data_IF_809512031174
#
_entry.id   IF_809512031174
#
_cell.length_a   1.000
_cell.length_b   1.000
_cell.length_c   1.000
_cell.angle_alpha   90.00
_cell.angle_beta   90.00
_cell.angle_gamma   90.00
#
_symmetry.space_group_name_H-M   'P 1'
#
loop_
_entity.id
_entity.type
_entity.pdbx_description
1 polymer ?
#
# COMPACT_ATOMS: atom_id res chain seq x y z
N UNK A 1 34.15 -50.58 50.47
CA UNK A 1 34.27 -51.56 48.93
C UNK A 1 32.79 -52.01 48.90
N UNK A 2 32.01 -52.03 47.73
CA UNK A 2 32.36 -50.90 46.67
C UNK A 2 30.84 -50.25 46.27
N UNK A 3 30.49 -48.90 46.36
CA UNK A 3 31.10 -47.66 45.74
C UNK A 3 31.23 -49.04 44.04
N UNK A 4 29.74 -49.56 43.50
CA UNK A 4 30.19 -49.15 41.68
C UNK A 4 28.37 -49.97 41.18
N UNK A 5 27.52 -49.10 42.32
CA UNK A 5 25.84 -49.98 41.35
C UNK A 5 25.20 -48.72 41.53
N UNK A 6 25.42 -47.47 41.15
CA UNK A 6 24.29 -46.05 41.69
C UNK A 6 25.11 -44.73 40.51
N UNK A 7 25.40 -45.45 39.35
CA UNK A 7 25.92 -44.47 38.31
C UNK A 7 25.47 -44.57 36.80
N UNK A 8 24.17 -45.47 36.85
CA UNK A 8 23.77 -45.62 35.44
C UNK A 8 22.15 -45.77 35.32
N UNK A 9 21.38 -44.94 36.54
CA UNK A 9 20.13 -44.75 36.07
C UNK A 9 19.82 -43.36 36.37
N UNK A 10 20.72 -42.22 36.09
CA UNK A 10 20.41 -40.62 35.77
C UNK A 10 20.78 -40.19 34.79
N UNK A 11 20.42 -40.81 33.82
CA UNK A 11 21.23 -40.60 32.59
C UNK A 11 20.18 -40.37 31.79
N UNK A 12 19.02 -41.39 31.49
CA UNK A 12 18.24 -41.68 30.67
C UNK A 12 17.04 -40.72 30.59
N UNK A 13 16.43 -40.14 32.18
CA UNK A 13 15.38 -39.34 32.60
C UNK A 13 15.35 -37.88 32.31
N UNK A 14 16.95 -37.24 31.45
CA UNK A 14 17.14 -35.80 31.70
C UNK A 14 17.21 -35.60 30.06
N UNK A 15 17.07 -36.13 29.32
CA UNK A 15 17.10 -35.89 27.84
C UNK A 15 15.86 -36.25 26.93
N UNK A 16 14.41 -36.49 27.86
CA UNK A 16 13.16 -36.71 27.65
C UNK A 16 12.57 -35.81 27.66
N UNK A 17 13.02 -34.40 28.30
CA UNK A 17 12.43 -33.22 28.99
C UNK A 17 12.81 -31.90 28.41
N UNK A 18 13.51 -32.21 27.34
CA UNK A 18 13.84 -30.52 26.77
C UNK A 18 14.15 -31.02 25.20
N UNK A 19 13.31 -32.17 24.64
CA UNK A 19 13.12 -32.36 23.34
C UNK A 19 11.15 -32.19 23.01
N UNK A 20 10.87 -31.49 23.55
CA UNK A 20 8.88 -30.93 23.57
C UNK A 20 8.83 -29.47 23.32
N UNK A 21 9.83 -28.96 23.31
CA UNK A 21 9.87 -27.07 23.38
C UNK A 21 10.42 -26.83 22.30
N UNK A 22 10.52 -27.14 21.03
CA UNK A 22 10.85 -27.14 19.40
C UNK A 22 9.93 -27.57 18.53
N UNK A 23 8.55 -27.97 18.47
CA UNK A 23 8.07 -28.30 18.01
C UNK A 23 6.56 -27.92 17.82
N UNK A 24 6.33 -27.01 18.88
CA UNK A 24 4.81 -26.21 19.34
C UNK A 24 4.97 -24.89 18.85
N UNK A 25 4.99 -24.74 17.33
CA UNK A 25 4.25 -23.62 16.76
C UNK A 25 2.83 -24.36 16.83
N UNK A 26 2.64 -23.72 17.84
CA UNK A 26 0.85 -23.81 17.97
C UNK A 26 0.12 -22.69 17.02
N UNK A 27 -0.11 -22.65 15.66
CA UNK A 27 -1.55 -22.57 15.45
C UNK A 27 -2.64 -23.05 15.52
N UNK A 28 -2.74 -22.39 16.96
CA UNK A 28 -3.87 -22.45 18.12
C UNK A 28 -5.36 -21.45 17.25
N UNK A 29 -5.75 -21.37 16.23
CA UNK A 29 -6.79 -21.15 15.68
C UNK A 29 -7.85 -21.58 16.13
N UNK A 30 -8.51 -20.66 17.50
CA UNK A 30 -9.27 -21.61 18.45
C UNK A 30 -10.64 -21.93 17.19
N UNK A 31 -11.03 -23.28 17.00
CA UNK A 31 -12.11 -23.69 16.08
C UNK A 31 -13.46 -22.70 16.23
N UNK A 32 -13.77 -22.15 17.73
CA UNK A 32 -15.05 -21.70 17.65
C UNK A 32 -14.99 -20.32 17.96
N UNK A 33 -14.59 -19.69 17.23
CA UNK A 33 -14.06 -18.33 16.68
C UNK A 33 -14.67 -17.89 15.44
N UNK A 34 -15.90 -17.13 15.42
CA UNK A 34 -16.64 -16.28 14.33
C UNK A 34 -15.66 -15.56 13.24
N UNK A 35 -16.02 -16.03 11.98
CA UNK A 35 -15.19 -15.26 11.17
C UNK A 35 -15.79 -14.00 10.85
N UNK A 36 -16.98 -13.63 11.41
CA UNK A 36 -17.42 -11.76 11.17
C UNK A 36 -18.52 -11.88 12.39
N UNK A 37 -18.55 -10.84 12.55
CA UNK A 37 -19.64 -9.98 13.60
C UNK A 37 -20.64 -8.82 12.73
N UNK A 38 -21.40 -9.38 12.49
CA UNK A 38 -22.29 -8.06 11.56
C UNK A 38 -22.98 -6.82 13.05
N UNK A 39 -22.33 -5.53 12.90
CA UNK A 39 -22.76 -5.10 13.96
C UNK A 39 -24.17 -4.33 13.72
N UNK A 40 -24.50 -4.19 12.97
CA UNK A 40 -26.52 -3.91 12.44
C UNK A 40 -27.11 -5.11 13.07
N UNK A 41 -26.86 -5.80 12.50
CA UNK A 41 -27.63 -7.12 13.74
C UNK A 41 -27.15 -7.34 15.02
N UNK A 42 -25.89 -7.13 15.56
CA UNK A 42 -25.34 -6.97 16.85
C UNK A 42 -26.80 -6.25 17.58
N UNK A 43 -26.58 -4.69 16.77
CA UNK A 43 -27.62 -3.54 17.88
C UNK A 43 -28.56 -3.78 17.73
N UNK A 44 -29.46 -4.91 16.75
CA UNK A 44 -30.65 -5.03 16.50
C UNK A 44 -31.20 -4.26 15.71
N UNK A 45 -30.37 -3.75 14.88
CA UNK A 45 -31.01 -1.90 13.56
C UNK A 45 -31.64 -2.85 12.70
N UNK A 46 -31.39 -3.83 12.38
CA UNK A 46 -31.97 -5.02 11.07
C UNK A 46 -33.96 -4.47 11.23
N UNK A 47 -34.22 -4.84 12.82
CA UNK A 47 -34.93 -5.51 13.21
C UNK A 47 -35.80 -3.98 13.90
N UNK A 48 -35.77 -3.38 14.58
CA UNK A 48 -36.23 -2.38 14.84
C UNK A 48 -35.01 -0.67 15.04
N UNK A 49 -36.29 -0.12 14.83
CA UNK A 49 -36.35 1.43 14.75
C UNK A 49 -35.66 2.07 16.02
N UNK A 50 -34.56 2.81 15.56
CA UNK A 50 -33.60 4.28 16.68
C UNK A 50 -33.65 5.17 16.74
N UNK A 51 -34.11 6.02 17.96
CA UNK A 51 -34.61 7.55 17.49
C UNK A 51 -32.48 7.96 16.55
N UNK A 52 -33.00 8.88 15.77
CA UNK A 52 -31.76 9.59 14.61
C UNK A 52 -31.10 8.46 14.02
N UNK A 53 -32.14 7.64 13.84
CA UNK A 53 -31.55 6.84 12.46
C UNK A 53 -32.68 6.32 11.55
N UNK A 54 -32.25 6.33 10.35
CA UNK A 54 -33.12 5.97 8.74
C UNK A 54 -32.82 5.02 8.13
N UNK A 55 -33.19 4.39 7.49
CA UNK A 55 -32.61 3.38 6.17
C UNK A 55 -32.73 4.66 5.25
N UNK A 56 -31.38 4.40 4.25
CA UNK A 56 -30.60 4.92 3.00
C UNK A 56 -30.54 3.95 2.12
N UNK A 57 -30.61 4.82 0.75
CA UNK A 57 -29.98 3.92 -0.22
C UNK A 57 -28.07 3.45 0.12
N UNK A 58 -27.62 2.74 0.20
CA UNK A 58 -26.57 2.20 0.20
C UNK A 58 -25.51 2.21 -0.95
N UNK A 59 -23.99 1.55 -0.46
CA UNK A 59 -23.34 1.47 -2.11
C UNK A 59 -23.00 -0.21 -2.46
N UNK A 60 -24.20 -0.81 -1.62
CA UNK A 60 -23.49 -1.86 -2.24
C UNK A 60 -25.35 -2.52 -2.35
N UNK A 61 -25.66 -3.05 -3.59
CA UNK A 61 -26.79 -3.36 -3.99
C UNK A 61 -27.55 -4.09 -3.33
N UNK A 62 -27.37 -5.11 -2.53
CA UNK A 62 -28.09 -6.08 -1.40
C UNK A 62 -27.94 -5.79 -0.20
N UNK A 63 -27.30 -4.70 0.45
CA UNK A 63 -26.79 -4.51 2.19
C UNK A 63 -28.24 -3.41 2.06
N UNK A 64 -28.42 -3.93 3.50
CA UNK A 64 -28.92 -2.19 4.24
C UNK A 64 -27.97 -1.05 4.39
N UNK A 65 -28.01 0.38 4.22
CA UNK A 65 -27.88 1.28 4.61
C UNK A 65 -28.47 2.03 5.75
N UNK A 66 -27.35 3.00 6.87
CA UNK A 66 -28.53 3.57 7.37
C UNK A 66 -28.13 5.35 7.70
N UNK A 67 -28.96 5.87 8.15
CA UNK A 67 -28.80 7.45 7.89
C UNK A 67 -28.53 7.78 9.40
N UNK A 68 -27.61 8.37 9.80
CA UNK A 68 -26.99 8.63 11.74
C UNK A 68 -27.60 10.08 11.58
N UNK A 69 -27.84 10.44 12.82
CA UNK A 69 -27.76 12.25 12.91
C UNK A 69 -27.32 12.11 14.59
N UNK A 70 -27.22 13.59 15.51
CA UNK A 70 -26.95 14.10 16.82
C UNK A 70 -27.77 13.66 17.50
N UNK A 71 -29.08 12.96 17.15
CA UNK A 71 -30.02 11.88 18.03
C UNK A 71 -29.70 10.94 18.33
N UNK A 72 -28.88 9.95 17.38
CA UNK A 72 -28.95 8.80 17.96
C UNK A 72 -28.38 8.11 19.17
N UNK A 73 -28.84 7.31 19.86
CA UNK A 73 -28.83 6.90 21.12
C UNK A 73 -29.49 5.20 21.26
N UNK A 74 -28.54 4.93 22.32
CA UNK A 74 -28.90 3.47 22.93
C UNK A 74 -28.70 2.35 21.30
N UNK A 75 -27.72 2.33 20.53
CA UNK A 75 -27.09 1.41 19.71
C UNK A 75 -26.24 0.65 20.11
N UNK A 76 -26.48 -0.07 21.02
CA UNK A 76 -25.53 -1.17 22.40
C UNK A 76 -25.68 -2.57 21.67
N UNK A 77 -24.81 -3.26 21.08
CA UNK A 77 -24.71 -4.82 20.46
C UNK A 77 -25.48 -5.38 21.89
N UNK A 78 -25.90 -6.86 21.50
CA UNK A 78 -26.42 -7.99 22.43
C UNK A 78 -25.34 -8.52 23.10
N UNK A 79 -25.45 -8.61 24.69
CA UNK A 79 -24.29 -9.12 25.71
C UNK A 79 -23.34 -10.25 24.53
N UNK A 80 -24.43 -11.33 23.84
CA UNK A 80 -23.55 -12.45 22.97
C UNK A 80 -23.12 -11.92 22.07
N UNK A 81 -23.21 -11.11 21.53
CA UNK A 81 -22.33 -10.42 19.92
C UNK A 81 -21.09 -9.25 20.93
N UNK A 82 -21.29 -8.89 21.94
CA UNK A 82 -20.18 -8.26 22.28
C UNK A 82 -19.34 -9.63 22.80
N UNK A 83 -19.44 -10.83 23.55
CA UNK A 83 -18.96 -11.85 24.13
C UNK A 83 -18.01 -12.17 23.05
N UNK A 84 -18.77 -12.26 21.72
CA UNK A 84 -18.10 -12.87 20.38
C UNK A 84 -17.22 -11.91 20.21
N UNK A 85 -17.25 -10.52 19.86
CA UNK A 85 -16.74 -9.39 19.45
C UNK A 85 -14.87 -9.50 20.40
N UNK A 86 -15.33 -9.95 21.70
CA UNK A 86 -14.39 -9.99 22.78
C UNK A 86 -13.39 -11.13 22.40
N UNK A 87 -13.85 -12.07 22.45
CA UNK A 87 -13.36 -13.27 21.76
C UNK A 87 -12.51 -13.02 20.67
N UNK A 88 -13.44 -12.43 19.32
CA UNK A 88 -12.51 -12.48 18.35
C UNK A 88 -11.06 -11.17 18.74
N UNK A 89 -11.63 -10.64 19.40
CA UNK A 89 -10.02 -9.38 19.08
C UNK A 89 -9.51 -10.41 20.18
N UNK A 90 -9.41 -11.00 21.21
CA UNK A 90 -8.50 -11.26 22.13
C UNK A 90 -7.46 -13.07 21.48
N UNK A 91 -8.67 -13.43 20.96
CA UNK A 91 -8.49 -14.84 20.41
C UNK A 91 -7.57 -15.46 18.94
N UNK A 92 -8.06 -13.95 18.71
CA UNK A 92 -7.41 -13.91 16.89
C UNK A 92 -5.94 -13.51 16.95
N UNK A 93 -5.42 -13.94 16.23
CA UNK A 93 -3.77 -13.30 15.89
C UNK A 93 -3.93 -12.31 14.70
N UNK A 94 -4.87 -12.14 14.01
CA UNK A 94 -5.16 -11.15 12.95
C UNK A 94 -7.09 -10.65 12.92
N UNK A 95 -7.33 -9.45 13.13
CA UNK A 95 -8.17 -9.44 12.63
C UNK A 95 -9.15 -7.76 12.09
N UNK A 96 -10.13 -7.49 11.49
CA UNK A 96 -10.36 -6.45 11.15
C UNK A 96 -11.49 -5.79 11.61
N UNK A 97 -11.60 -4.39 11.52
CA UNK A 97 -12.83 -3.70 11.49
C UNK A 97 -12.90 -3.30 10.20
N UNK A 98 -14.40 -3.09 9.58
CA UNK A 98 -14.54 -2.59 8.37
C UNK A 98 -16.18 -1.67 8.57
N UNK A 99 -15.93 -0.90 7.60
CA UNK A 99 -17.46 -0.04 7.08
C UNK A 99 -16.87 0.97 6.23
N UNK A 100 -18.27 0.56 5.27
CA UNK A 100 -18.82 1.00 4.24
C UNK A 100 -19.32 3.02 5.23
N UNK A 101 -18.39 4.04 4.68
CA UNK A 101 -19.17 5.17 5.31
C UNK A 101 -19.28 6.18 4.57
N UNK A 102 -20.32 7.23 4.36
CA UNK A 102 -19.96 8.37 4.01
C UNK A 102 -20.78 9.80 5.27
N UNK A 103 -19.73 10.97 5.35
CA UNK A 103 -20.17 11.94 6.28
C UNK A 103 -20.62 12.96 5.59
N UNK A 104 -21.90 13.25 6.50
CA UNK A 104 -22.68 14.50 5.73
C UNK A 104 -21.85 15.95 6.29
N UNK A 105 -22.33 16.28 5.03
CA UNK A 105 -21.27 17.95 4.96
C UNK A 105 -21.71 18.96 5.59
N UNK A 106 -21.43 19.00 6.88
CA UNK A 106 -21.72 20.22 8.10
C UNK A 106 -20.14 21.05 7.70
N UNK A 107 -20.42 22.35 7.22
CA UNK A 107 -18.81 23.17 7.30
C UNK A 107 -19.11 23.85 8.33
N UNK A 108 -20.19 23.81 9.22
CA UNK A 108 -19.81 24.85 11.06
C UNK A 108 -19.83 24.10 11.76
N UNK A 109 -19.29 22.80 11.84
CA UNK A 109 -19.13 21.80 12.43
C UNK A 109 -18.30 20.77 13.03
N UNK A 110 -16.99 20.98 13.38
CA UNK A 110 -15.89 19.67 13.87
C UNK A 110 -17.01 18.43 14.72
N UNK A 111 -17.86 17.64 13.90
CA UNK A 111 -17.93 16.43 14.40
C UNK A 111 -16.98 14.97 14.30
N UNK A 112 -16.72 14.74 15.59
CA UNK A 112 -15.99 13.93 15.18
C UNK A 112 -16.89 12.13 15.25
N UNK A 113 -16.31 11.55 14.22
CA UNK A 113 -18.39 10.36 13.90
C UNK A 113 -17.22 8.62 14.28
N UNK A 114 -17.65 8.29 15.01
CA UNK A 114 -17.61 7.12 15.88
C UNK A 114 -18.53 6.28 15.14
N UNK A 115 -17.67 5.12 14.50
CA UNK A 115 -18.07 4.25 13.35
C UNK A 115 -18.56 3.15 14.80
N UNK A 116 -17.73 2.51 15.13
CA UNK A 116 -17.81 1.75 16.74
C UNK A 116 -16.52 1.93 17.72
N UNK A 117 -17.39 1.66 18.87
CA UNK A 117 -16.32 2.15 20.37
C UNK A 117 -16.64 0.56 21.16
N UNK A 118 -15.87 0.26 22.18
CA UNK A 118 -15.86 -0.43 23.13
C UNK A 118 -15.62 0.36 24.57
N UNK A 119 -16.66 0.75 25.15
CA UNK A 119 -15.89 1.18 26.72
C UNK A 119 -17.50 0.37 27.87
N UNK A 120 -16.16 0.48 29.07
CA UNK A 120 -16.90 0.11 30.17
C UNK A 120 -18.74 0.56 30.30
N UNK A 121 -19.38 -0.08 30.99
CA UNK A 121 -20.89 0.56 30.44
C UNK A 121 -20.93 1.95 31.57
N UNK A 122 -19.95 1.83 32.55
CA UNK A 122 -19.96 3.47 33.16
C UNK A 122 -19.19 4.96 32.40
N UNK A 123 -18.37 4.24 31.27
CA UNK A 123 -17.73 4.83 30.32
C UNK A 123 -16.52 5.33 30.72
N UNK A 124 -16.09 4.89 32.02
CA UNK A 124 -14.67 5.51 32.78
C UNK A 124 -13.40 4.52 32.01
N UNK A 125 -13.43 3.96 31.46
CA UNK A 125 -12.42 3.12 30.38
C UNK A 125 -12.72 2.97 29.35
N UNK A 126 -12.29 3.59 28.17
CA UNK A 126 -12.26 3.42 26.66
C UNK A 126 -11.46 2.26 26.40
N UNK A 127 -11.94 1.46 25.64
CA UNK A 127 -10.87 0.07 25.38
C UNK A 127 -10.59 0.13 23.71
N UNK A 128 -11.52 0.23 22.83
CA UNK A 128 -11.25 0.50 21.82
C UNK A 128 -12.51 1.44 21.22
N UNK A 129 -11.98 2.26 20.27
CA UNK A 129 -12.62 3.80 19.38
C UNK A 129 -12.11 3.77 17.81
N UNK A 130 -13.04 3.53 17.10
CA UNK A 130 -12.67 3.68 15.66
C UNK A 130 -13.54 5.05 15.46
N UNK A 131 -13.03 6.17 15.04
CA UNK A 131 -13.86 7.34 14.20
C UNK A 131 -13.02 7.55 13.17
N UNK A 132 -14.25 8.74 12.41
CA UNK A 132 -13.69 9.37 11.37
C UNK A 132 -13.78 10.99 10.57
N UNK A 133 -13.58 11.80 10.57
CA UNK A 133 -13.22 13.19 10.68
C UNK A 133 -13.16 13.63 9.24
N UNK A 134 -13.78 14.64 8.89
CA UNK A 134 -13.79 15.39 7.34
C UNK A 134 -12.90 16.52 8.39
N UNK A 135 -11.91 16.57 6.86
CA UNK A 135 -10.69 17.84 6.98
C UNK A 135 -10.99 19.22 6.80
N UNK A 136 -10.63 20.05 8.69
CA UNK A 136 -11.06 21.33 8.13
C UNK A 136 -11.40 22.19 7.45
N UNK A 137 -10.38 21.95 6.41
CA UNK A 137 -10.17 22.94 4.69
C UNK A 137 -10.33 22.94 3.95
N UNK A 138 -10.75 21.49 3.61
CA UNK A 138 -10.85 21.18 2.36
C UNK A 138 -11.71 19.44 2.24
N UNK A 139 -11.27 19.02 1.29
CA UNK A 139 -11.67 17.60 1.03
C UNK A 139 -10.78 16.78 2.29
N UNK A 140 -10.88 15.57 2.53
CA UNK A 140 -9.93 14.76 3.36
C UNK A 140 -10.81 14.12 3.97
N UNK A 141 -10.55 12.79 4.33
CA UNK A 141 -10.71 12.19 5.75
C UNK A 141 -9.52 11.39 6.52
N UNK A 142 -9.87 11.76 7.73
CA UNK A 142 -8.92 11.53 9.37
C UNK A 142 -9.84 10.36 9.71
N UNK A 143 -9.00 9.00 9.86
CA UNK A 143 -9.36 7.99 10.56
C UNK A 143 -8.68 8.13 11.87
N UNK A 144 -9.13 8.02 13.08
CA UNK A 144 -8.52 7.70 14.51
C UNK A 144 -8.96 6.85 14.85
N UNK A 145 -8.10 5.80 15.19
CA UNK A 145 -8.11 4.47 16.21
C UNK A 145 -7.84 5.04 17.45
N UNK A 146 -8.62 4.78 18.78
CA UNK A 146 -8.02 4.42 20.29
C UNK A 146 -7.96 3.56 20.13
N UNK A 147 -6.95 2.68 21.52
CA UNK A 147 -7.08 1.77 21.61
C UNK A 147 -6.18 1.39 23.47
N UNK A 148 -6.75 0.90 23.70
CA UNK A 148 -6.13 0.97 25.49
C UNK A 148 -5.45 -0.32 25.68
N UNK A 149 -4.14 0.00 25.79
CA UNK A 149 -3.06 -1.75 25.63
C UNK A 149 -2.94 -1.96 27.11
N UNK A 150 -2.16 -2.75 27.18
CA UNK A 150 -1.43 -4.25 28.49
C UNK A 150 -1.49 -3.41 29.34
N UNK A 151 -0.54 -1.82 29.57
CA UNK A 151 -0.66 -0.62 30.57
C UNK A 151 -1.92 0.00 30.91
N UNK A 152 -2.75 -0.18 30.39
CA UNK A 152 -4.07 0.63 30.63
C UNK A 152 -3.55 2.28 30.01
N UNK A 153 -2.74 2.38 29.48
CA UNK A 153 -2.43 3.63 28.23
C UNK A 153 -3.35 3.32 27.22
N UNK A 154 -3.74 5.11 27.22
CA UNK A 154 -4.12 5.30 25.81
C UNK A 154 -3.33 5.29 24.32
N UNK A 155 -2.80 4.58 23.35
CA UNK A 155 -2.53 4.53 21.90
C UNK A 155 -3.65 5.34 21.37
N UNK A 156 -3.00 6.31 20.28
CA UNK A 156 -3.76 6.58 19.35
C UNK A 156 -3.54 6.64 17.92
N UNK A 157 -4.12 6.12 17.04
CA UNK A 157 -3.48 5.87 15.65
C UNK A 157 -4.22 6.28 14.76
N UNK A 158 -3.86 7.74 13.77
CA UNK A 158 -4.14 8.21 12.94
C UNK A 158 -3.61 8.15 11.56
N UNK A 159 -4.57 7.98 10.32
CA UNK A 159 -4.30 8.23 9.48
C UNK A 159 -5.17 9.25 8.26
N UNK A 160 -3.88 10.11 7.38
CA UNK A 160 -5.04 10.54 6.69
C UNK A 160 -4.81 10.26 5.15
N UNK A 161 -5.91 10.88 4.36
CA UNK A 161 -6.13 10.95 3.04
C UNK A 161 -5.80 12.28 2.37
N UNK A 162 -5.52 12.30 1.44
CA UNK A 162 -5.31 13.37 -0.02
C UNK A 162 -6.44 14.50 0.07
N UNK A 163 -5.79 15.83 0.14
CA UNK A 163 -6.71 16.41 0.34
C UNK A 163 -7.93 17.12 -0.55
N UNK A 164 -7.89 16.43 -1.56
CA UNK A 164 -8.69 16.28 -2.61
C UNK A 164 -9.93 14.91 -2.55
N UNK A 165 -9.97 14.40 -1.33
CA UNK A 165 -10.45 13.38 -0.87
C UNK A 165 -12.25 13.54 -0.56
N UNK A 166 -12.75 13.13 -1.48
CA UNK A 166 -14.48 13.63 -0.95
C UNK A 166 -14.90 13.12 0.12
N UNK A 167 -15.46 12.84 0.84
CA UNK A 167 -15.78 12.27 1.99
C UNK A 167 -17.17 12.32 1.91
N UNK A 168 -17.66 13.04 1.18
CA UNK A 168 -19.11 13.00 1.22
C UNK A 168 -19.77 12.05 0.47
N UNK A 169 -18.75 11.33 -0.21
CA UNK A 169 -19.02 10.11 -1.05
C UNK A 169 -18.64 8.62 0.05
N UNK A 170 -19.19 7.42 -0.67
CA UNK A 170 -18.92 6.03 -0.03
C UNK A 170 -17.85 5.52 -0.29
N UNK A 171 -16.91 5.11 1.05
CA UNK A 171 -15.60 5.17 1.23
C UNK A 171 -15.74 3.97 1.72
N UNK A 172 -14.97 2.62 1.40
CA UNK A 172 -14.48 1.97 2.44
C UNK A 172 -13.58 2.31 3.67
N UNK A 173 -13.82 1.83 4.81
CA UNK A 173 -12.79 1.67 6.05
C UNK A 173 -12.37 0.87 6.60
N UNK A 174 -11.22 0.49 6.89
CA UNK A 174 -10.41 -0.91 7.40
C UNK A 174 -9.83 -0.73 7.86
N UNK A 175 -10.11 -1.05 9.20
CA UNK A 175 -9.03 -0.81 10.32
C UNK A 175 -8.40 -2.68 10.78
N UNK A 176 -7.03 -2.63 10.22
CA UNK A 176 -6.62 -3.99 10.15
C UNK A 176 -5.57 -4.41 11.73
N UNK A 177 -5.72 -4.64 12.68
CA UNK A 177 -4.80 -5.78 13.33
C UNK A 177 -3.92 -6.63 13.66
N UNK A 178 -2.96 -6.85 13.52
CA UNK A 178 -2.10 -8.13 12.77
C UNK A 178 -1.16 -8.65 14.08
N UNK A 179 -1.29 -9.21 14.75
CA UNK A 179 -0.49 -9.33 16.19
C UNK A 179 0.78 -9.93 15.69
N UNK A 180 0.13 -10.90 14.88
CA UNK A 180 1.53 -11.76 14.10
C UNK A 180 2.38 -10.82 13.55
N UNK A 181 2.62 -9.87 13.11
CA UNK A 181 3.09 -8.95 13.06
C UNK A 181 3.20 -7.68 13.94
N UNK A 182 2.77 -7.27 14.94
CA UNK A 182 3.03 -6.43 15.59
C UNK A 182 2.60 -4.99 15.09
N UNK A 183 1.62 -5.25 14.47
CA UNK A 183 1.45 -4.00 13.55
C UNK A 183 0.02 -3.37 13.57
N UNK A 184 -0.49 -2.11 13.35
CA UNK A 184 -1.75 -1.44 12.79
C UNK A 184 -2.02 -0.92 11.50
N UNK A 185 -2.85 -1.62 11.00
CA UNK A 185 -3.21 -0.67 9.41
C UNK A 185 -4.32 -0.08 9.06
N UNK A 186 -4.19 1.01 8.28
CA UNK A 186 -5.47 1.43 8.25
C UNK A 186 -5.24 2.17 6.30
N UNK A 187 -6.95 1.24 5.91
CA UNK A 187 -6.82 1.98 4.45
C UNK A 187 -8.60 2.68 4.68
N UNK A 188 -8.52 3.41 3.55
CA UNK A 188 -9.32 4.31 3.40
C UNK A 188 -9.47 3.92 1.53
N UNK A 189 -10.76 3.49 1.00
CA UNK A 189 -10.75 3.87 -0.46
C UNK A 189 -10.30 2.02 -0.74
N UNK A 190 -9.31 1.62 -0.06
CA UNK A 190 -8.58 0.56 -0.55
C UNK A 190 -7.22 0.88 -0.42
N UNK A 191 -6.79 2.46 -0.30
CA UNK A 191 -5.45 3.05 0.12
C UNK A 191 -4.99 2.72 1.27
N UNK A 192 -3.53 2.12 1.45
CA UNK A 192 -3.22 2.05 2.90
C UNK A 192 -2.80 3.74 3.09
N UNK A 193 -3.28 4.35 4.53
CA UNK A 193 -3.01 5.79 4.99
C UNK A 193 -2.44 5.67 6.53
N UNK A 194 -2.43 4.31 6.74
CA UNK A 194 -0.86 3.99 7.62
C UNK A 194 -0.88 2.80 7.98
N UNK A 195 0.42 2.34 8.74
CA UNK A 195 1.15 1.38 8.93
C UNK A 195 2.00 1.72 10.38
N UNK A 196 1.96 0.98 11.43
CA UNK A 196 2.34 1.20 13.03
C UNK A 196 2.66 0.18 13.38
N UNK A 197 3.44 0.26 14.34
CA UNK A 197 3.42 -0.89 15.98
C UNK A 197 2.62 -0.90 16.38
N UNK A 198 2.15 -1.81 16.51
CA UNK A 198 0.87 -2.10 17.43
C UNK A 198 1.11 -3.01 18.94
N UNK A 199 0.95 -2.88 19.84
CA UNK A 199 1.47 -3.35 21.25
C UNK A 199 0.20 -4.06 21.51
N UNK A 200 -0.91 -4.60 20.73
CA UNK A 200 -1.83 -5.47 21.45
C UNK A 200 -3.08 -4.87 22.13
N UNK A 201 -3.99 -5.34 22.61
CA UNK A 201 -5.19 -4.97 23.43
C UNK A 201 -4.87 -5.13 25.04
N UNK A 202 -5.54 -4.07 26.03
CA UNK A 202 -5.88 -4.36 27.45
C UNK A 202 -7.09 -5.72 27.24
N UNK A 203 -7.18 -6.57 28.15
CA UNK A 203 -8.32 -7.56 28.32
C UNK A 203 -9.88 -6.30 28.54
N UNK A 204 -10.53 -6.71 27.86
CA UNK A 204 -11.75 -5.58 28.06
C UNK A 204 -12.65 -6.72 29.39
N UNK A 205 -13.52 -5.52 29.76
CA UNK A 205 -14.08 -5.93 31.02
C UNK A 205 -15.47 -6.93 30.81
N UNK A 206 -15.71 -7.89 31.36
CA UNK A 206 -16.63 -8.81 30.47
C UNK A 206 -17.97 -8.39 30.78
N UNK A 207 -18.17 -6.68 31.20
CA UNK A 207 -19.53 -6.30 30.90
C UNK A 207 -19.51 -5.05 30.18
N UNK A 208 -18.67 -4.71 29.58
CA UNK A 208 -17.98 -3.79 28.93
C UNK A 208 -19.35 -4.14 27.38
N UNK A 209 -19.51 -2.58 26.60
CA UNK A 209 -20.28 -2.66 25.86
C UNK A 209 -19.32 -2.38 24.57
N UNK A 210 -20.06 -2.65 23.26
CA UNK A 210 -19.98 -2.65 21.65
C UNK A 210 -20.91 -1.66 21.08
N UNK A 211 -20.48 -0.37 20.69
CA UNK A 211 -21.61 0.41 20.64
C UNK A 211 -21.28 0.62 19.12
N UNK A 212 -22.28 1.07 17.66
CA UNK A 212 -22.64 1.62 17.12
C UNK A 212 -22.86 2.54 17.01
N UNK A 213 -22.50 3.43 15.97
CA UNK A 213 -21.65 5.07 15.78
C UNK A 213 -22.16 6.17 16.62
N UNK A 214 -21.60 5.84 18.22
CA UNK A 214 -21.52 6.66 19.23
C UNK A 214 -20.62 5.76 20.25
N UNK A 215 -19.94 6.70 21.29
CA UNK A 215 -19.36 6.73 22.03
C UNK A 215 -19.73 6.74 22.95
N UNK A 216 -19.73 6.19 24.50
CA UNK A 216 -20.14 6.93 25.84
C UNK A 216 -18.77 7.01 26.61
N UNK A 217 -18.44 7.77 27.25
CA UNK A 217 -17.21 8.56 28.22
C UNK A 217 -17.89 9.44 28.99
N UNK A 218 -16.57 9.10 30.51
CA UNK A 218 -17.13 10.14 31.40
C UNK A 218 -16.51 11.58 31.45
N UNK A 219 -17.30 12.57 31.84
CA UNK A 219 -16.38 13.90 31.77
C UNK A 219 -16.08 14.22 33.23
N UNK A 220 -15.04 15.07 33.14
CA UNK A 220 -14.98 15.77 34.68
C UNK A 220 -16.34 15.99 35.22
N UNK A 221 -16.11 14.91 37.08
CA UNK A 221 -17.62 15.13 37.58
C UNK A 221 -18.42 13.90 37.67
N UNK A 222 -17.61 13.48 37.03
CA UNK A 222 -18.10 11.48 36.56
C UNK A 222 -19.80 11.46 36.22
N UNK A 223 -19.95 12.53 35.89
CA UNK A 223 -21.44 12.72 34.42
C UNK A 223 -20.67 12.15 33.32
N UNK A 224 -21.52 10.43 32.81
CA UNK A 224 -20.94 9.57 31.85
C UNK A 224 -21.85 10.28 30.75
N UNK A 225 -21.67 10.74 29.26
CA UNK A 225 -22.02 11.43 28.39
C UNK A 225 -22.20 10.59 27.12
N UNK A 226 -23.04 10.07 26.06
CA UNK A 226 -22.89 10.06 24.51
C UNK A 226 -22.07 10.76 23.83
N UNK A 227 -20.85 10.52 23.18
CA UNK A 227 -20.63 11.63 22.43
C UNK A 227 -20.08 11.43 21.05
N UNK A 228 -19.95 12.04 20.22
CA UNK A 228 -18.88 11.90 19.17
C UNK A 228 -20.19 11.27 18.22
N UNK A 229 -21.31 11.18 18.12
CA UNK A 229 -22.29 10.85 17.25
C UNK A 229 -21.91 10.59 16.14
N UNK A 230 -22.11 9.38 15.33
CA UNK A 230 -21.69 9.47 13.66
C UNK A 230 -23.19 10.18 12.85
N UNK A 231 -22.85 11.32 12.18
CA UNK A 231 -23.16 11.80 11.15
C UNK A 231 -23.15 11.46 9.81
N UNK A 232 -24.17 10.92 8.98
CA UNK A 232 -24.19 10.51 7.87
C UNK A 232 -24.84 9.07 7.38
N UNK A 233 -24.13 8.47 6.38
CA UNK A 233 -24.22 7.39 6.26
C UNK A 233 -23.55 5.75 6.73
N UNK A 234 -23.80 4.79 7.15
CA UNK A 234 -23.26 3.56 7.26
C UNK A 234 -23.98 2.38 6.71
N UNK A 235 -23.04 1.57 5.98
CA UNK A 235 -23.35 -0.11 5.27
C UNK A 235 -22.02 -0.67 5.80
N UNK A 236 -22.82 -1.73 6.22
CA UNK A 236 -21.74 -3.04 6.19
C UNK A 236 -20.64 -2.85 7.04
N UNK A 237 -21.16 -2.17 8.51
CA UNK A 237 -20.01 -2.19 9.54
C UNK A 237 -20.03 -3.85 10.18
N UNK A 238 -18.77 -4.08 10.17
CA UNK A 238 -18.15 -5.44 10.87
C UNK A 238 -16.97 -5.50 11.44
N UNK A 239 -17.03 -6.91 12.27
CA UNK A 239 -15.55 -7.39 12.56
C UNK A 239 -15.15 -8.67 11.84
N UNK A 240 -13.83 -8.58 11.51
CA UNK A 240 -13.57 -9.89 10.26
C UNK A 240 -12.62 -10.36 10.94
N UNK A 241 -12.41 -11.31 11.31
CA UNK A 241 -11.06 -12.31 11.25
C UNK A 241 -10.49 -12.48 10.38
N UNK A 242 -9.24 -12.47 10.95
CA UNK A 242 -7.87 -12.44 10.05
C UNK A 242 -7.89 -14.21 9.47
N UNK A 243 -8.03 -14.70 8.44
CA UNK A 243 -7.28 -15.75 7.96
C UNK A 243 -5.51 -15.64 8.24
N UNK A 244 -5.25 -16.95 8.87
CA UNK A 244 -3.58 -17.40 8.72
C UNK A 244 -3.29 -17.61 7.06
N UNK A 245 -1.84 -17.47 6.71
CA UNK A 245 -1.32 -17.19 5.77
C UNK A 245 -1.93 -18.65 4.26
N UNK A 246 -1.99 -19.49 5.38
CA UNK A 246 -2.17 -21.31 4.58
C UNK A 246 -3.12 -21.48 3.76
N UNK A 247 -4.47 -21.02 4.08
CA UNK A 247 -5.65 -22.09 3.60
C UNK A 247 -6.58 -20.53 2.45
N UNK A 248 -6.21 -20.73 1.56
CA UNK A 248 -6.83 -20.10 0.00
C UNK A 248 -6.96 -20.89 -0.65
N UNK A 249 -8.33 -21.69 -0.76
CA UNK A 249 -8.65 -21.90 -1.98
C UNK A 249 -8.87 -20.75 -3.30
N UNK A 250 -8.55 -21.57 -4.78
CA UNK A 250 -8.25 -21.43 -5.85
C UNK A 250 -9.55 -20.17 -6.05
N UNK A 251 -9.06 -18.95 -6.75
CA UNK A 251 -10.49 -17.99 -7.35
C UNK A 251 -11.03 -18.82 -8.49
N UNK A 252 -12.59 -18.75 -8.24
CA UNK A 252 -13.03 -18.99 -9.87
C UNK A 252 -13.98 -17.64 -9.68
N UNK A 253 -14.24 -17.80 -11.13
CA UNK A 253 -14.41 -16.36 -12.18
C UNK A 253 -16.30 -15.99 -11.09
N UNK A 254 -15.89 -14.91 -11.29
CA UNK A 254 -17.41 -14.01 -11.47
C UNK A 254 -17.78 -13.35 -9.60
N UNK A 255 -17.00 -12.61 -8.76
CA UNK A 255 -17.65 -12.02 -8.00
C UNK A 255 -16.89 -11.19 -6.77
N UNK A 256 -16.97 -10.06 -7.02
CA UNK A 256 -16.73 -9.00 -6.49
C UNK A 256 -15.89 -9.19 -5.05
N UNK A 257 -14.78 -8.04 -5.54
CA UNK A 257 -13.32 -8.22 -4.93
C UNK A 257 -13.64 -7.53 -3.85
N UNK A 258 -13.43 -8.32 -2.27
CA UNK A 258 -13.13 -7.20 -0.94
C UNK A 258 -11.72 -8.22 -0.58
N UNK A 259 -11.03 -7.32 -0.93
CA UNK A 259 -9.18 -7.30 -0.14
C UNK A 259 -9.22 -7.22 1.26
N UNK A 260 -9.45 -8.43 1.71
CA UNK A 260 -8.96 -8.87 2.97
C UNK A 260 -7.70 -9.39 3.17
N UNK A 261 -7.20 -9.59 1.79
CA UNK A 261 -5.63 -10.16 1.82
C UNK A 261 -4.63 -9.50 2.19
N UNK A 262 -3.70 -9.20 2.88
CA UNK A 262 -2.35 -8.58 2.53
C UNK A 262 -1.93 -9.43 0.95
N UNK A 263 -2.16 -8.42 0.33
CA UNK A 263 -2.01 -8.72 -1.87
C UNK A 263 -0.61 -8.91 -1.45
N UNK A 264 -0.27 -10.25 -2.00
CA UNK A 264 1.14 -10.93 -2.21
C UNK A 264 1.91 -9.43 -2.28
N UNK A 265 2.84 -9.00 -1.80
CA UNK A 265 3.61 -7.68 -2.24
C UNK A 265 5.09 -8.21 -2.93
N UNK A 266 5.62 -7.62 -3.87
CA UNK A 266 6.12 -7.65 -4.47
C UNK A 266 7.59 -6.52 -3.95
N UNK A 267 9.15 -6.80 -3.47
CA UNK A 267 9.31 -5.83 -3.51
C UNK A 267 10.68 -5.89 -4.57
N UNK A 268 11.06 -4.46 -5.29
CA UNK A 268 12.12 -4.64 -5.95
C UNK A 268 13.16 -3.14 -5.57
N UNK A 269 14.08 -3.38 -4.86
CA UNK A 269 15.39 -2.65 -4.11
C UNK A 269 14.69 -1.76 -3.31
N UNK A 270 13.57 -2.31 -2.63
CA UNK A 270 12.83 -1.39 -1.22
C UNK A 270 11.72 -0.38 -1.46
N UNK A 271 11.33 -0.48 -2.90
CA UNK A 271 9.97 -0.63 -3.32
C UNK A 271 8.85 -1.37 -3.49
N UNK A 272 7.94 -1.40 -2.89
CA UNK A 272 6.63 -2.35 -2.92
C UNK A 272 5.32 -2.56 -3.65
N UNK A 273 5.36 -3.51 -4.60
CA UNK A 273 4.35 -3.74 -5.18
C UNK A 273 3.74 -4.83 -5.04
N UNK A 274 2.07 -4.42 -5.59
CA UNK A 274 0.99 -5.46 -5.18
C UNK A 274 0.90 -6.91 -6.02
N UNK A 275 0.11 -7.59 -6.43
CA UNK A 275 -0.36 -8.45 -7.01
C UNK A 275 -1.08 -7.76 -7.97
N UNK A 276 -0.41 -7.88 -9.52
CA UNK A 276 -1.15 -7.76 -10.34
C UNK A 276 -0.35 -6.82 -10.81
N UNK A 277 0.55 -5.72 -10.46
CA UNK A 277 0.99 -4.51 -10.38
C UNK A 277 2.13 -4.77 -11.99
N UNK A 278 2.50 -4.11 -12.77
CA UNK A 278 3.58 -3.97 -13.09
C UNK A 278 4.41 -2.60 -13.29
N UNK A 279 5.53 -3.09 -13.31
CA UNK A 279 6.57 -1.60 -13.15
C UNK A 279 8.09 -2.08 -14.14
N UNK A 280 8.86 -1.64 -14.15
CA UNK A 280 10.26 -1.16 -14.88
C UNK A 280 11.30 -1.50 -13.84
N UNK A 281 12.22 -2.95 -13.88
CA UNK A 281 13.02 -3.13 -12.41
C UNK A 281 13.82 -2.06 -12.46
N UNK A 282 14.01 -1.62 -11.01
CA UNK A 282 14.89 -0.55 -11.16
C UNK A 282 16.57 -1.06 -11.26
N UNK A 283 17.19 -1.82 -11.43
CA UNK A 283 18.09 -2.60 -11.42
C UNK A 283 18.41 -2.62 -13.07
N UNK A 284 17.01 -2.80 -14.12
CA UNK A 284 17.54 -3.00 -15.10
C UNK A 284 16.37 -2.59 -15.97
N UNK A 285 16.22 -1.49 -16.77
CA UNK A 285 15.15 -0.79 -17.14
C UNK A 285 14.50 -1.49 -18.33
N UNK A 286 15.07 -2.32 -18.85
CA UNK A 286 14.47 -3.36 -19.68
C UNK A 286 13.81 -4.27 -19.39
N UNK A 287 13.84 -4.60 -17.89
CA UNK A 287 12.67 -5.80 -17.34
C UNK A 287 11.44 -5.13 -16.92
N UNK A 288 10.05 -5.41 -18.01
CA UNK A 288 9.20 -5.84 -17.29
C UNK A 288 8.82 -7.05 -16.37
N UNK A 289 8.32 -6.13 -15.04
CA UNK A 289 8.42 -7.20 -13.74
C UNK A 289 6.42 -6.89 -13.65
N UNK A 290 6.26 -7.74 -13.24
CA UNK A 290 4.76 -8.19 -12.51
C UNK A 290 4.88 -8.95 -11.65
N UNK A 291 4.02 -8.38 -10.18
CA UNK A 291 3.71 -9.08 -9.31
C UNK A 291 2.54 -10.25 -9.12
N UNK A 292 3.60 -11.39 -9.24
CA UNK A 292 2.32 -12.89 -9.09
C UNK A 292 2.63 -13.52 -7.97
N UNK A 293 1.69 -13.56 -7.22
CA UNK A 293 1.12 -14.04 -5.66
C UNK A 293 2.84 -13.71 -4.88
N UNK A 294 2.98 -12.61 -4.94
CA UNK A 294 4.71 -12.27 -4.32
C UNK A 294 5.66 -12.69 -4.56
N UNK A 295 5.96 -12.83 -5.52
CA UNK A 295 7.09 -13.23 -6.40
C UNK A 295 7.01 -12.19 -7.74
N UNK A 296 8.23 -11.18 -7.65
CA UNK A 296 8.26 -10.39 -8.99
C UNK A 296 8.80 -11.47 -10.13
N UNK A 297 8.04 -11.71 -11.06
CA UNK A 297 8.40 -12.14 -12.69
C UNK A 297 8.43 -11.03 -13.54
N UNK A 298 10.07 -10.90 -13.92
CA UNK A 298 10.41 -10.49 -14.62
C UNK A 298 10.56 -10.68 -16.03
N UNK A 299 10.86 -10.05 -16.90
CA UNK A 299 11.14 -10.49 -18.36
C UNK A 299 11.19 -9.66 -19.24
N UNK A 300 11.92 -9.49 -20.69
CA UNK A 300 12.70 -8.75 -21.58
C UNK A 300 11.05 -8.46 -22.25
N UNK A 301 10.78 -7.19 -23.01
CA UNK A 301 10.32 -6.92 -23.53
C UNK A 301 10.16 -8.44 -24.63
N UNK A 302 9.32 -8.21 -25.56
CA UNK A 302 8.68 -9.18 -26.67
C UNK A 302 9.32 -8.15 -27.93
N UNK A 303 10.89 -8.32 -28.49
CA UNK A 303 11.28 -7.27 -29.25
C UNK A 303 10.60 -8.16 -30.81
N UNK A 304 10.48 -7.55 -31.76
CA UNK A 304 10.33 -7.67 -33.15
C UNK A 304 11.67 -8.32 -33.52
N UNK A 305 11.82 -9.58 -34.49
CA UNK A 305 12.67 -9.63 -34.69
C UNK A 305 12.82 -9.36 -36.19
N UNK A 306 13.98 -8.12 -36.22
CA UNK A 306 14.76 -7.63 -37.48
C UNK A 306 15.08 -8.14 -38.77
N UNK A 307 14.76 -7.68 -40.34
CA UNK A 307 15.30 -8.30 -41.31
C UNK A 307 16.27 -7.59 -41.53
N UNK A 308 17.52 -8.31 -41.58
CA UNK A 308 18.87 -7.43 -41.87
C UNK A 308 19.67 -8.30 -42.98
N UNK A 309 18.80 -9.15 -43.87
CA UNK A 309 19.06 -9.81 -45.09
C UNK A 309 19.73 -8.93 -45.97
N UNK A 310 18.70 -7.50 -46.33
CA UNK A 310 19.58 -6.46 -47.41
C UNK A 310 20.52 -5.33 -46.68
N UNK A 311 21.05 -5.57 -45.17
CA UNK A 311 21.95 -5.17 -44.27
C UNK A 311 23.35 -5.43 -44.54
N UNK A 312 24.33 -4.41 -44.51
CA UNK A 312 25.78 -5.15 -44.22
C UNK A 312 25.97 -6.14 -43.65
N UNK A 313 26.17 -7.04 -43.49
CA UNK A 313 27.02 -8.17 -42.38
C UNK A 313 25.72 -8.66 -41.47
N UNK A 314 24.84 -8.22 -42.06
CA UNK A 314 22.92 -8.86 -41.54
C UNK A 314 23.29 -8.57 -40.20
N UNK A 315 24.41 -8.24 -39.43
CA UNK A 315 24.61 -7.90 -37.84
C UNK A 315 23.11 -6.97 -37.05
N UNK A 316 22.81 -7.64 -35.86
CA UNK A 316 22.14 -7.05 -35.13
C UNK A 316 22.98 -6.42 -33.65
N UNK A 317 22.41 -5.24 -33.42
CA UNK A 317 22.99 -4.48 -31.66
C UNK A 317 21.58 -3.71 -31.33
N UNK A 318 22.04 -3.71 -30.50
CA UNK A 318 21.18 -3.51 -29.03
C UNK A 318 21.82 -2.07 -28.55
N UNK A 319 21.37 -0.42 -28.99
CA UNK A 319 21.68 0.71 -29.06
C UNK A 319 21.36 1.09 -27.49
N UNK A 320 22.56 1.68 -27.16
CA UNK A 320 22.49 2.24 -25.27
C UNK A 320 21.12 2.96 -25.44
N UNK A 321 21.08 2.24 -24.28
CA UNK A 321 19.46 3.02 -23.69
C UNK A 321 18.26 2.24 -23.87
N UNK A 322 18.58 1.36 -25.67
CA UNK A 322 17.63 0.52 -25.60
C UNK A 322 17.33 -0.64 -25.58
N UNK A 323 15.94 -1.50 -25.33
CA UNK A 323 16.05 -2.75 -25.00
C UNK A 323 15.58 -3.74 -25.77
N UNK A 324 15.88 -3.70 -27.03
CA UNK A 324 15.37 -4.19 -28.56
C UNK A 324 16.47 -4.53 -29.49
N UNK A 325 16.99 -5.43 -30.28
CA UNK A 325 18.28 -5.60 -31.05
C UNK A 325 17.24 -4.79 -32.28
N UNK A 326 17.92 -3.96 -33.20
CA UNK A 326 18.06 -3.23 -34.15
C UNK A 326 18.98 -3.67 -35.41
N UNK A 327 19.06 -3.97 -36.70
CA UNK A 327 20.16 -4.04 -37.58
C UNK A 327 21.59 -2.85 -37.01
N UNK A 328 22.35 -3.02 -36.76
CA UNK A 328 23.95 -2.70 -36.86
C UNK A 328 24.09 -1.19 -37.63
N UNK A 329 23.46 -0.84 -38.82
CA UNK A 329 23.43 -0.35 -39.70
C UNK A 329 22.15 0.96 -39.50
N UNK A 330 21.13 0.13 -38.92
CA UNK A 330 20.07 0.85 -38.42
C UNK A 330 19.74 1.77 -37.01
N UNK A 331 21.02 1.48 -36.51
CA UNK A 331 21.21 1.64 -34.90
C UNK A 331 21.14 3.41 -34.94
N UNK A 332 21.21 4.35 -35.83
CA UNK A 332 21.21 6.02 -35.80
C UNK A 332 20.45 6.09 -35.97
N UNK A 333 19.86 5.83 -36.70
CA UNK A 333 18.00 6.06 -37.56
C UNK A 333 17.34 6.87 -36.46
N UNK A 334 16.78 8.03 -36.88
CA UNK A 334 15.83 9.49 -36.00
C UNK A 334 16.88 9.82 -34.92
N UNK A 335 18.42 9.64 -34.51
CA UNK A 335 18.84 10.20 -33.86
C UNK A 335 20.25 11.44 -35.24
N UNK A 336 19.62 11.89 -36.13
CA UNK A 336 20.24 12.64 -36.75
C UNK A 336 21.39 12.43 -37.43
N UNK A 337 22.35 11.15 -36.85
CA UNK A 337 23.64 10.37 -37.25
C UNK A 337 23.66 9.58 -37.89
N UNK A 338 24.50 9.25 -38.61
CA UNK A 338 24.71 8.18 -39.67
C UNK A 338 25.87 7.04 -38.91
N UNK A 339 25.52 5.29 -39.23
CA UNK A 339 26.63 4.37 -38.92
C UNK A 339 27.28 4.55 -39.50
N UNK A 340 28.96 4.69 -39.19
CA UNK A 340 30.17 4.12 -39.92
C UNK A 340 31.36 3.30 -39.17
N UNK A 341 30.98 2.01 -39.87
CA UNK A 341 32.26 1.03 -39.26
C UNK A 341 33.94 2.24 -39.06
N UNK A 342 34.00 3.22 -39.48
CA UNK A 342 35.39 4.21 -39.07
C UNK A 342 34.81 5.61 -39.24
N UNK A 343 34.25 6.02 -37.97
CA UNK A 343 34.37 7.59 -38.31
C UNK A 343 34.75 8.47 -36.59
N UNK A 344 35.05 9.76 -36.51
CA UNK A 344 35.30 10.41 -35.44
C UNK A 344 34.25 11.01 -35.26
N UNK A 345 34.48 11.33 -33.65
CA UNK A 345 33.62 11.88 -32.93
C UNK A 345 33.96 13.71 -32.88
N UNK A 346 33.58 14.17 -34.18
CA UNK A 346 33.89 15.40 -34.33
C UNK A 346 32.63 16.19 -33.32
N UNK A 347 33.30 17.37 -32.74
CA UNK A 347 32.42 18.38 -32.25
C UNK A 347 32.61 19.16 -32.75
N UNK A 348 31.68 20.85 -32.29
CA UNK A 348 31.85 22.02 -32.13
C UNK A 348 33.73 22.31 -32.12
N UNK A 349 34.21 22.09 -31.05
CA UNK A 349 35.65 22.29 -30.23
C UNK A 349 36.47 21.70 -30.36
N UNK A 350 36.43 20.64 -31.47
CA UNK A 350 37.61 19.74 -32.44
C UNK A 350 37.33 19.76 -33.93
N UNK A 351 36.99 20.25 -34.74
CA UNK A 351 36.71 20.36 -35.68
C UNK A 351 37.68 20.42 -36.51
N UNK A 352 37.86 19.77 -37.80
CA UNK A 352 39.35 19.70 -38.43
C UNK A 352 38.47 20.06 -39.97
N UNK A 353 38.56 21.23 -40.58
CA UNK A 353 38.70 21.24 -42.01
C UNK A 353 38.62 20.75 -43.11
N UNK A 354 40.22 19.97 -43.22
CA UNK A 354 40.45 19.08 -43.92
C UNK A 354 39.85 17.92 -44.82
N UNK A 355 39.02 17.34 -43.86
CA UNK A 355 38.66 16.27 -44.17
C UNK A 355 39.29 14.53 -43.67
N UNK A 356 40.40 14.92 -42.34
CA UNK A 356 41.31 14.67 -42.09
C UNK A 356 40.83 12.43 -42.18
N UNK A 357 41.37 12.05 -42.78
CA UNK A 357 42.01 10.50 -42.40
C UNK A 357 41.81 10.13 -40.79
N UNK A 358 40.80 9.94 -40.38
CA UNK A 358 40.30 9.89 -38.80
C UNK A 358 40.92 8.15 -38.26
N UNK A 359 42.32 8.23 -37.49
CA UNK A 359 43.22 7.50 -37.26
C UNK A 359 43.76 7.66 -36.19
N UNK A 360 43.65 6.58 -34.63
CA UNK A 360 42.61 5.77 -35.10
C UNK A 360 41.08 6.02 -35.06
N UNK A 361 40.02 5.48 -35.99
CA UNK A 361 38.88 5.50 -36.08
C UNK A 361 38.41 4.93 -34.99
N UNK A 362 36.93 5.08 -34.92
CA UNK A 362 35.85 4.07 -34.20
C UNK A 362 34.81 3.75 -34.85
N UNK A 363 34.25 2.70 -34.56
CA UNK A 363 32.88 2.17 -34.82
C UNK A 363 31.96 2.77 -34.58
N UNK A 364 30.63 3.41 -35.00
CA UNK A 364 29.63 4.20 -34.28
C UNK A 364 28.84 5.14 -35.05
N UNK A 365 27.78 5.42 -34.46
CA UNK A 365 26.90 6.73 -34.80
C UNK A 365 27.77 8.06 -34.74
N UNK A 366 27.95 8.80 -36.33
CA UNK A 366 28.58 9.88 -36.33
C UNK A 366 27.65 10.77 -37.26
N UNK A 367 28.14 12.41 -36.90
CA UNK A 367 27.29 13.36 -37.66
C UNK A 367 27.26 12.93 -39.34
N UNK A 368 26.38 13.09 -40.00
CA UNK A 368 26.37 13.55 -41.66
C UNK A 368 27.58 13.97 -42.00
N UNK A 369 27.89 13.60 -43.10
CA UNK A 369 29.30 14.24 -43.79
C UNK A 369 29.11 15.66 -44.03
N UNK A 370 30.15 16.22 -43.47
CA UNK A 370 30.27 17.89 -43.18
C UNK A 370 29.46 18.30 -41.73
N UNK A 371 29.39 17.60 -41.45
CA UNK A 371 28.19 17.98 -39.93
C UNK A 371 29.25 17.89 -39.35
N UNK A 372 28.99 18.44 -37.84
CA UNK A 372 29.60 18.36 -36.61
C UNK A 372 28.96 18.37 -35.28
N UNK A 373 28.81 17.35 -34.37
CA UNK A 373 28.10 17.81 -32.93
C UNK A 373 28.08 19.47 -32.09
N UNK A 374 27.36 19.74 -31.81
CA UNK A 374 26.89 21.12 -31.12
C UNK A 374 26.89 20.42 -29.42
N UNK A 375 27.36 21.10 -28.68
CA UNK A 375 26.98 21.18 -27.27
C UNK A 375 25.52 21.03 -26.91
N UNK A 376 24.06 20.42 -27.73
CA UNK A 376 23.22 20.70 -27.34
C UNK A 376 22.93 19.08 -27.85
N UNK A 377 24.00 18.75 -28.23
CA UNK A 377 24.12 16.79 -28.87
C UNK A 377 23.67 16.83 -30.19
N UNK A 378 23.73 18.22 -30.82
CA UNK A 378 22.66 17.93 -32.46
C UNK A 378 23.87 18.10 -33.20
N UNK A 379 23.32 17.54 -34.77
CA UNK A 379 24.57 17.41 -35.76
C UNK A 379 24.13 19.05 -36.91
N UNK A 380 25.22 19.63 -36.53
CA UNK A 380 25.08 21.32 -37.35
C UNK A 380 26.25 20.92 -38.27
N UNK A 381 25.96 22.23 -39.53
CA UNK A 381 27.04 22.43 -40.04
C UNK A 381 28.02 23.47 -39.75
N UNK A 382 29.60 23.19 -39.65
CA UNK A 382 30.20 23.67 -38.66
C UNK A 382 30.11 25.68 -38.90
N UNK A 383 29.55 26.03 -39.98
CA UNK A 383 29.48 27.29 -39.61
C UNK A 383 28.71 27.96 -38.75
N UNK A 384 27.92 26.70 -38.40
CA UNK A 384 26.30 27.11 -37.14
C UNK A 384 27.04 26.91 -35.62
N UNK A 385 29.01 26.17 -35.31
CA UNK A 385 29.26 25.94 -34.16
C UNK A 385 29.31 27.37 -33.49
N UNK A 386 28.90 27.91 -32.38
CA UNK A 386 29.28 29.25 -31.61
C UNK A 386 30.89 28.86 -31.55
N UNK A 387 31.02 30.28 -31.16
CA UNK A 387 32.54 30.91 -31.09
C UNK A 387 32.83 31.46 -30.00
N UNK A 388 33.52 30.97 -28.90
CA UNK A 388 34.41 31.65 -27.68
C UNK A 388 35.57 32.69 -27.55
N UNK A 389 35.58 33.67 -27.49
CA UNK A 389 36.81 34.85 -27.97
C UNK A 389 36.68 35.74 -26.92
N UNK A 390 37.41 36.25 -26.11
CA UNK A 390 37.44 37.08 -25.46
C UNK A 390 36.21 36.72 -24.27
N UNK A 391 35.51 35.54 -23.68
CA UNK A 391 34.69 35.28 -22.92
C UNK A 391 33.42 35.69 -23.38
N UNK A 392 33.12 35.90 -24.44
CA UNK A 392 31.70 36.41 -25.33
C UNK A 392 31.45 35.58 -26.38
N UNK A 393 30.31 34.69 -26.28
CA UNK A 393 30.35 33.70 -27.21
C UNK A 393 29.22 34.18 -28.87
N UNK A 394 29.76 33.74 -29.69
CA UNK A 394 29.24 34.44 -30.80
C UNK A 394 28.75 33.13 -31.71
N UNK A 395 27.45 33.42 -32.55
CA UNK A 395 26.45 32.87 -32.92
C UNK A 395 27.04 32.43 -34.40
N UNK A 396 27.76 32.26 -35.09
CA UNK A 396 28.70 31.91 -35.95
C UNK A 396 30.10 32.12 -36.49
N UNK A 397 31.13 31.12 -36.32
CA UNK A 397 32.29 31.54 -37.12
C UNK A 397 32.52 31.36 -38.48
N UNK A 398 32.65 32.67 -38.96
CA UNK A 398 33.14 33.03 -40.17
C UNK A 398 34.22 32.45 -39.99
N UNK A 399 34.71 31.40 -41.07
CA UNK A 399 36.02 31.27 -41.76
C UNK A 399 37.11 31.12 -40.87
N UNK A 400 37.92 30.31 -40.48
CA UNK A 400 39.15 30.30 -39.80
C UNK A 400 39.86 31.52 -38.92
N UNK A 401 39.32 31.72 -37.39
CA UNK A 401 39.77 32.08 -36.41
C UNK A 401 38.72 31.80 -34.81
N UNK A 402 38.25 30.90 -34.12
CA UNK A 402 38.76 31.47 -32.31
C UNK A 402 39.74 31.86 -32.01
#
# INVERSE_FOLDING_TARGET
MAVLMMTQFRVIFLVATLISSLLSGTNSSDPNLVDKIEIFKAVGLLNKQFTGVTQTSGKLGNGKAFHFTDQTIHLIASQEAYNQANKLIHNSYDFSIFAWAKIDSDPSAIYRNTIVSVSSKTGSELFLLVMIDGHRRGSGLKVTVSVQDKRKTRAQYQGETDRLFDYNKWHNITVRFQNSESLIRIFVGGKMVLAKEFKGFDIFADNAQLRLAQVYEVEAENIGAIKHRFKGDLQDVKFIRGTSLDDCPPLDTGGQVACTHTCPTCNDTGTIYLHGETWKAATNSCLDCRCEEGKSICSPPTCPVPDCTGKKNNELAIPEGKCCPVCKEDQCIGTGKEYSECGCKQTCSNFEPSGSNCNPCSEGCFCPRGQVLNDRGQCVAPIRCSCTYDGKTYQVCKLKTC
#
